data_IF_289954868104
#
_entry.id   IF_289954868104
#
_cell.length_a   1.000
_cell.length_b   1.000
_cell.length_c   1.000
_cell.angle_alpha   90.00
_cell.angle_beta   90.00
_cell.angle_gamma   90.00
#
_symmetry.space_group_name_H-M   'P 1'
#
loop_
_entity.id
_entity.type
_entity.pdbx_description
1 polymer ?
#
# COMPACT_ATOMS: atom_id res chain seq x y z
N UNK A 1 32.25 -26.46 22.53
CA UNK A 1 33.05 -25.35 22.60
C UNK A 1 33.22 -25.46 21.07
N UNK A 2 33.45 -24.58 20.82
CA UNK A 2 33.83 -22.49 20.94
C UNK A 2 32.47 -22.10 19.98
N UNK A 3 31.74 -21.59 20.03
CA UNK A 3 31.65 -19.84 20.90
C UNK A 3 32.54 -18.72 19.70
N UNK A 4 31.66 -18.28 18.51
CA UNK A 4 32.32 -17.46 17.87
C UNK A 4 30.69 -16.37 17.80
N UNK A 5 30.30 -15.16 18.52
CA UNK A 5 29.77 -14.02 18.21
C UNK A 5 28.23 -14.22 17.45
N UNK A 6 27.31 -14.58 18.79
CA UNK A 6 25.87 -13.99 18.85
C UNK A 6 26.25 -12.21 18.96
N UNK A 7 25.82 -11.53 18.55
CA UNK A 7 25.72 -10.13 18.48
C UNK A 7 26.48 -9.14 17.78
N UNK A 8 25.86 -9.32 16.57
CA UNK A 8 26.07 -7.40 15.85
C UNK A 8 25.80 -7.71 14.21
N UNK A 9 23.94 -8.04 14.12
CA UNK A 9 23.77 -7.45 12.14
C UNK A 9 22.38 -7.33 12.73
N UNK A 10 21.80 -6.87 14.03
CA UNK A 10 20.61 -6.68 14.15
C UNK A 10 20.66 -5.01 13.82
N UNK A 11 20.26 -4.69 12.73
CA UNK A 11 19.84 -3.29 12.03
C UNK A 11 19.31 -3.56 10.82
N UNK A 12 18.60 -4.20 10.17
CA UNK A 12 18.73 -3.84 8.37
C UNK A 12 17.32 -3.96 7.81
N UNK A 13 16.40 -4.40 8.85
CA UNK A 13 15.09 -4.73 8.06
C UNK A 13 14.27 -4.03 9.48
N UNK A 14 14.30 -2.77 9.67
CA UNK A 14 12.94 -1.85 9.41
C UNK A 14 12.86 -0.96 8.37
N UNK A 15 12.72 -1.31 7.28
CA UNK A 15 13.55 -0.72 5.98
C UNK A 15 12.46 -0.73 4.78
N UNK A 16 10.87 -0.99 5.15
CA UNK A 16 9.73 -0.75 4.48
C UNK A 16 9.38 0.52 5.09
N UNK A 17 9.31 1.36 5.62
CA UNK A 17 9.16 2.46 6.50
C UNK A 17 10.76 3.51 7.11
N UNK A 18 10.98 2.70 7.00
CA UNK A 18 12.78 3.63 6.64
C UNK A 18 13.08 3.68 5.18
N UNK A 19 11.53 4.12 4.22
CA UNK A 19 12.44 5.31 3.00
C UNK A 19 12.81 6.03 4.47
N UNK A 20 14.44 6.34 4.33
CA UNK A 20 15.27 7.02 4.82
C UNK A 20 14.49 7.84 6.03
N UNK A 21 14.65 8.27 7.02
CA UNK A 21 15.23 9.50 7.83
C UNK A 21 16.10 10.00 6.70
N UNK A 22 15.61 10.82 5.93
CA UNK A 22 15.97 11.62 4.69
C UNK A 22 16.57 12.88 5.81
N UNK A 23 18.03 12.66 6.21
CA UNK A 23 18.26 13.73 6.93
C UNK A 23 18.19 14.89 6.59
N UNK A 24 17.81 15.11 5.23
CA UNK A 24 17.00 16.67 5.09
C UNK A 24 16.12 16.27 3.95
N UNK A 25 14.80 17.11 4.06
CA UNK A 25 13.89 17.10 3.19
C UNK A 25 13.99 17.70 1.72
N UNK A 26 13.42 16.86 0.52
CA UNK A 26 13.46 17.76 -0.34
C UNK A 26 12.73 17.09 -1.74
N UNK A 27 12.77 18.21 -2.76
CA UNK A 27 11.97 17.91 -3.58
C UNK A 27 12.38 17.67 -4.74
N UNK A 28 11.91 16.66 -5.85
CA UNK A 28 12.92 16.21 -7.50
C UNK A 28 11.26 17.08 -7.99
N UNK A 29 11.97 17.99 -8.92
CA UNK A 29 10.96 18.34 -10.04
C UNK A 29 10.94 17.49 -11.24
N UNK A 30 10.09 18.22 -12.18
CA UNK A 30 10.17 17.61 -13.60
C UNK A 30 11.19 17.58 -14.51
N UNK A 31 12.11 18.52 -14.37
CA UNK A 31 12.85 19.12 -15.02
C UNK A 31 14.36 17.93 -14.45
N UNK A 32 14.11 17.35 -13.11
CA UNK A 32 15.48 16.87 -12.73
C UNK A 32 16.04 17.67 -11.67
N UNK A 33 15.36 18.33 -11.11
CA UNK A 33 16.04 19.90 -10.43
C UNK A 33 16.05 18.82 -8.89
N UNK A 34 16.69 18.68 -7.82
CA UNK A 34 17.26 18.47 -6.99
C UNK A 34 17.01 19.83 -5.69
N UNK A 35 15.55 20.26 -5.30
CA UNK A 35 15.49 21.44 -3.94
C UNK A 35 15.36 21.44 -2.73
N UNK A 36 16.42 21.51 -1.82
CA UNK A 36 16.18 21.28 -0.72
C UNK A 36 15.84 22.79 0.36
N UNK A 37 14.86 22.23 1.20
CA UNK A 37 13.94 23.71 1.94
C UNK A 37 14.78 23.70 3.10
N UNK A 38 15.04 24.98 3.84
CA UNK A 38 15.93 25.27 4.85
C UNK A 38 15.10 24.28 5.96
N UNK A 39 15.84 23.30 6.81
CA UNK A 39 15.21 23.65 8.08
C UNK A 39 14.15 22.22 8.23
N UNK A 40 14.55 21.76 6.80
CA UNK A 40 13.34 20.58 6.85
C UNK A 40 11.98 21.21 6.21
N UNK A 41 11.12 22.55 6.14
CA UNK A 41 10.30 22.75 6.73
C UNK A 41 10.07 23.26 5.46
N UNK A 42 8.44 22.55 4.90
CA UNK A 42 7.96 23.10 3.57
C UNK A 42 6.36 23.03 3.96
N UNK A 43 5.40 23.49 3.41
CA UNK A 43 3.89 23.60 3.75
C UNK A 43 3.24 23.50 1.94
N UNK A 44 2.11 22.71 2.51
CA UNK A 44 1.16 23.04 0.98
C UNK A 44 0.00 23.39 1.14
N UNK A 45 -0.57 24.29 0.39
CA UNK A 45 -2.25 24.96 0.21
C UNK A 45 -3.20 23.94 0.12
N UNK A 46 -4.05 24.38 0.02
CA UNK A 46 -5.34 23.65 -0.21
C UNK A 46 -5.21 23.10 -1.51
N UNK A 47 -4.55 24.28 -2.37
CA UNK A 47 -4.16 23.36 -4.11
C UNK A 47 -3.48 22.48 -3.95
N UNK A 48 -3.06 22.38 -3.85
CA UNK A 48 -1.38 21.84 -3.30
C UNK A 48 -0.14 22.29 -4.03
N UNK A 49 -0.09 23.54 -3.99
CA UNK A 49 0.94 24.16 -4.13
C UNK A 49 1.61 23.85 -3.22
N UNK A 50 3.24 23.61 -3.09
CA UNK A 50 4.35 23.25 -2.08
C UNK A 50 4.90 24.73 -2.27
N UNK A 51 5.33 25.56 -0.99
CA UNK A 51 5.52 26.26 -0.63
C UNK A 51 6.29 26.37 0.52
N UNK A 52 8.35 26.68 0.06
CA UNK A 52 9.26 26.54 0.97
C UNK A 52 10.03 27.74 0.74
N UNK A 53 11.01 27.95 1.80
CA UNK A 53 12.41 28.46 1.75
C UNK A 53 13.35 28.12 1.71
N UNK A 54 14.58 28.26 0.60
CA UNK A 54 15.98 27.31 0.52
C UNK A 54 16.80 27.74 1.48
N UNK A 55 18.14 26.80 1.56
CA UNK A 55 18.85 27.28 2.59
C UNK A 55 19.83 28.43 2.05
N UNK A 56 19.10 29.13 0.78
CA UNK A 56 19.94 30.90 0.90
C UNK A 56 18.91 31.40 1.06
N UNK A 57 17.60 31.44 2.16
CA UNK A 57 16.93 32.36 1.72
C UNK A 57 15.54 32.47 0.94
N UNK A 58 15.61 32.19 -0.24
CA UNK A 58 15.05 32.40 -1.62
C UNK A 58 13.30 31.58 -1.47
N UNK A 59 12.18 32.48 -1.60
CA UNK A 59 11.39 31.41 -1.24
C UNK A 59 10.83 31.03 -2.55
N UNK A 60 10.28 29.71 -2.23
CA UNK A 60 9.65 28.92 -3.21
C UNK A 60 8.51 28.91 -3.43
N UNK A 61 8.10 28.17 -4.65
CA UNK A 61 6.25 27.99 -4.99
C UNK A 61 6.18 26.94 -6.24
N UNK A 62 5.98 25.85 -5.87
CA UNK A 62 6.02 25.00 -6.99
C UNK A 62 4.65 23.96 -7.75
N UNK A 63 3.94 24.58 -8.07
CA UNK A 63 2.46 23.70 -8.78
C UNK A 63 2.69 22.19 -8.32
N UNK A 64 1.59 21.18 -8.36
CA UNK A 64 2.15 19.90 -8.28
C UNK A 64 2.53 19.24 -9.92
N UNK A 65 2.18 19.77 -10.77
CA UNK A 65 2.53 19.43 -12.19
C UNK A 65 3.88 19.77 -12.72
N UNK A 66 4.69 20.46 -11.70
CA UNK A 66 6.25 20.93 -11.59
C UNK A 66 7.18 20.11 -10.68
N UNK A 67 6.48 18.97 -9.68
CA UNK A 67 6.79 18.15 -8.80
C UNK A 67 6.69 16.99 -9.83
N UNK A 68 8.06 16.16 -9.14
CA UNK A 68 8.02 14.64 -9.48
C UNK A 68 8.04 13.43 -8.49
N UNK A 69 8.62 14.37 -7.40
CA UNK A 69 8.52 13.43 -6.37
C UNK A 69 9.23 14.47 -5.10
N UNK A 70 8.41 13.98 -3.47
CA UNK A 70 8.80 14.78 -2.71
C UNK A 70 9.52 13.55 -1.53
N UNK A 71 10.38 14.09 -0.53
CA UNK A 71 10.68 13.17 0.20
C UNK A 71 10.91 13.66 1.78
N UNK A 72 9.91 13.43 2.46
CA UNK A 72 9.99 14.17 3.90
C UNK A 72 9.55 12.79 4.90
N UNK A 73 9.39 12.91 6.47
CA UNK A 73 9.22 11.99 7.08
C UNK A 73 7.95 12.07 7.30
N UNK A 74 7.32 10.99 7.57
CA UNK A 74 6.05 10.36 7.67
C UNK A 74 5.47 11.22 8.97
N UNK A 75 4.31 11.85 8.76
CA UNK A 75 3.56 12.49 9.77
C UNK A 75 2.79 11.66 10.71
N UNK A 76 2.83 12.19 11.79
CA UNK A 76 1.90 11.64 12.78
C UNK A 76 0.84 11.37 12.88
N UNK A 77 -0.22 12.13 12.21
CA UNK A 77 -1.39 11.53 11.37
C UNK A 77 -1.88 10.72 10.98
N UNK A 78 -0.54 9.81 9.29
CA UNK A 78 -0.26 9.44 8.89
C UNK A 78 0.24 8.11 9.51
N UNK A 79 0.91 7.92 10.66
CA UNK A 79 1.12 6.69 11.09
C UNK A 79 -0.36 6.65 11.82
N UNK A 80 -0.55 7.43 12.55
CA UNK A 80 -2.16 6.75 13.45
C UNK A 80 -3.31 6.07 12.01
N UNK A 81 -2.97 6.90 10.52
CA UNK A 81 -4.22 6.20 10.13
C UNK A 81 -3.65 4.97 9.87
N UNK A 82 -2.77 4.82 9.81
CA UNK A 82 -2.67 3.53 9.48
C UNK A 82 -2.23 2.43 10.72
N UNK A 83 -2.12 2.95 11.83
CA UNK A 83 -2.11 2.42 13.03
C UNK A 83 -3.81 1.41 13.14
N UNK A 84 -4.86 2.69 13.11
CA UNK A 84 -6.25 2.68 12.68
C UNK A 84 -6.65 1.24 11.73
N UNK A 85 -6.53 1.83 10.89
CA UNK A 85 -6.44 0.24 10.06
C UNK A 85 -5.70 -0.74 10.18
N UNK A 86 -4.40 -0.80 10.57
CA UNK A 86 -4.06 -2.61 11.09
C UNK A 86 -4.51 -3.13 12.54
N UNK A 87 -5.39 -2.07 13.34
CA UNK A 87 -6.52 -2.55 14.44
C UNK A 87 -8.07 -2.87 13.80
N UNK A 88 -7.78 -2.57 12.21
CA UNK A 88 -9.29 -3.19 11.97
C UNK A 88 -10.25 -2.10 12.22
N UNK A 89 -10.25 -0.90 12.58
CA UNK A 89 -11.17 0.65 13.16
C UNK A 89 -11.46 1.27 11.96
N UNK A 90 -12.22 0.71 11.34
CA UNK A 90 -12.32 0.80 9.78
C UNK A 90 -13.16 2.42 9.61
N UNK A 91 -14.40 2.79 10.00
CA UNK A 91 -15.05 3.75 10.26
C UNK A 91 -13.65 5.15 10.51
N UNK A 92 -12.92 4.89 12.06
CA UNK A 92 -12.51 6.20 12.15
C UNK A 92 -10.81 6.03 11.52
N UNK A 93 -10.22 5.10 10.57
CA UNK A 93 -9.78 5.57 9.51
C UNK A 93 -10.38 6.32 8.50
N UNK A 94 -11.75 6.26 8.01
CA UNK A 94 -12.22 7.61 7.17
C UNK A 94 -12.14 8.51 7.80
N UNK A 95 -12.77 8.68 8.94
CA UNK A 95 -12.66 9.68 9.51
C UNK A 95 -11.24 10.76 9.99
N UNK A 96 -10.42 9.83 10.26
CA UNK A 96 -8.81 10.26 10.37
C UNK A 96 -8.09 10.97 8.84
N UNK A 97 -9.09 9.87 8.45
CA UNK A 97 -8.21 10.12 6.50
C UNK A 97 -8.77 11.97 6.17
N UNK A 98 -10.19 12.10 6.52
CA UNK A 98 -10.86 12.95 6.19
C UNK A 98 -10.59 14.45 7.09
N UNK A 99 -9.97 13.87 8.28
CA UNK A 99 -9.29 15.18 8.89
C UNK A 99 -7.67 15.75 8.68
N UNK A 100 -7.53 15.11 7.60
CA UNK A 100 -5.75 15.12 6.73
C UNK A 100 -5.98 16.71 7.11
N UNK A 101 -4.65 17.56 6.80
CA UNK A 101 -4.27 18.86 6.91
C UNK A 101 -3.52 18.61 5.37
N UNK A 102 -3.90 19.56 4.63
CA UNK A 102 -3.44 20.21 3.43
C UNK A 102 -1.76 19.68 3.10
N UNK A 103 -1.30 20.04 3.99
CA UNK A 103 -0.15 19.42 4.38
C UNK A 103 0.76 17.58 3.97
N UNK A 104 -0.26 16.93 5.24
CA UNK A 104 -0.82 15.36 4.94
C UNK A 104 -0.85 14.91 3.83
N UNK A 105 -1.67 16.11 3.21
CA UNK A 105 -2.43 15.28 2.03
C UNK A 105 -1.51 15.68 0.76
N UNK A 106 -0.65 16.90 0.29
CA UNK A 106 0.17 17.18 -1.06
C UNK A 106 1.52 16.78 -0.64
N UNK A 107 2.57 16.73 0.73
CA UNK A 107 3.53 16.62 0.70
C UNK A 107 3.89 15.07 0.74
N UNK A 108 3.16 14.53 -0.24
CA UNK A 108 3.51 13.09 -1.00
C UNK A 108 2.74 12.13 0.35
N UNK A 109 2.02 12.25 1.16
CA UNK A 109 1.58 10.88 2.08
C UNK A 109 -0.12 10.96 1.70
N UNK A 110 -0.67 11.81 1.09
CA UNK A 110 -1.69 11.76 0.69
C UNK A 110 -2.51 10.31 -0.01
N UNK A 111 -1.76 10.06 -1.16
CA UNK A 111 -2.00 8.94 -1.91
C UNK A 111 -1.92 7.76 -1.16
N UNK A 112 -1.03 7.60 0.19
CA UNK A 112 -1.00 6.47 0.43
C UNK A 112 -2.21 6.27 2.14
N UNK A 113 -2.73 7.44 2.13
CA UNK A 113 -3.65 7.83 3.15
C UNK A 113 -5.08 7.23 2.47
N UNK A 114 -5.41 7.99 1.18
CA UNK A 114 -6.61 7.74 0.65
C UNK A 114 -6.68 6.56 0.13
N UNK A 115 -5.41 5.63 -0.40
CA UNK A 115 -5.48 4.40 -0.40
C UNK A 115 -6.37 3.51 1.02
N UNK A 116 -5.79 3.75 1.56
CA UNK A 116 -6.08 2.76 3.22
C UNK A 116 -7.43 3.33 3.74
N UNK A 117 -7.86 4.76 3.30
CA UNK A 117 -9.20 5.00 3.39
C UNK A 117 -9.76 4.29 2.42
N UNK A 118 -10.11 3.78 0.94
CA UNK A 118 -10.44 3.15 0.04
C UNK A 118 -10.47 1.80 0.30
N UNK A 119 -8.96 1.24 0.79
CA UNK A 119 -9.55 -0.45 1.46
C UNK A 119 -10.38 -0.50 2.82
N UNK A 120 -9.98 0.56 3.60
CA UNK A 120 -11.63 0.39 4.50
C UNK A 120 -12.66 0.67 4.81
N UNK A 121 -13.12 1.53 2.99
CA UNK A 121 -14.75 1.61 2.78
C UNK A 121 -15.01 0.19 2.11
N UNK A 122 -13.75 -0.60 1.28
CA UNK A 122 -13.96 -2.27 0.67
C UNK A 122 -14.45 -3.15 2.28
N UNK A 123 -13.94 -2.95 2.85
CA UNK A 123 -13.90 -3.85 4.13
C UNK A 123 -15.19 -3.69 4.78
N UNK A 124 -15.56 -2.56 4.84
CA UNK A 124 -17.14 -1.66 5.14
C UNK A 124 -18.06 -2.06 3.93
N UNK A 125 -18.19 -2.89 3.10
CA UNK A 125 -18.58 -3.40 1.76
C UNK A 125 -19.32 -1.58 1.46
N UNK A 126 -18.36 -0.26 1.32
CA UNK A 126 -18.83 0.66 1.08
C UNK A 126 -18.63 0.86 -1.12
N UNK A 127 -18.41 -0.04 -1.67
CA UNK A 127 -17.68 0.03 -2.54
C UNK A 127 -17.77 1.43 -3.65
N UNK A 128 -19.16 2.20 -3.79
CA UNK A 128 -18.58 3.24 -4.01
C UNK A 128 -18.23 4.37 -3.98
N UNK A 129 -18.11 4.32 -2.60
CA UNK A 129 -17.19 5.33 -1.84
C UNK A 129 -16.27 5.00 -2.05
N UNK A 130 -15.82 3.32 -2.15
CA UNK A 130 -14.04 3.43 -2.40
C UNK A 130 -14.09 3.37 -4.34
N UNK A 131 -14.48 3.57 -5.24
CA UNK A 131 -14.36 3.56 -6.12
C UNK A 131 -13.95 5.58 -6.73
N UNK A 132 -15.11 5.87 -5.70
CA UNK A 132 -14.69 7.61 -5.48
C UNK A 132 -13.87 7.79 -5.06
N UNK A 133 -12.94 7.24 -4.13
CA UNK A 133 -12.31 7.57 -3.00
C UNK A 133 -10.72 7.12 -3.72
N UNK A 134 -10.62 6.08 -4.60
CA UNK A 134 -9.58 5.55 -5.21
C UNK A 134 -9.41 6.13 -6.93
N UNK A 135 -10.48 7.11 -7.30
CA UNK A 135 -10.53 7.77 -8.40
C UNK A 135 -9.68 9.53 -7.84
N UNK A 136 -10.09 9.64 -6.48
CA UNK A 136 -9.44 11.24 -6.60
C UNK A 136 -8.37 10.39 -6.03
N UNK A 137 -7.25 9.74 -5.54
CA UNK A 137 -5.92 9.36 -4.81
C UNK A 137 -5.37 9.22 -6.57
N UNK A 138 -5.52 8.89 -7.45
CA UNK A 138 -4.52 8.67 -8.40
C UNK A 138 -4.47 10.34 -9.13
N UNK A 139 -5.41 10.99 -8.68
CA UNK A 139 -4.82 12.88 -9.36
C UNK A 139 -4.15 13.02 -7.83
N UNK A 140 -3.81 12.12 -6.59
CA UNK A 140 -2.68 12.90 -5.74
C UNK A 140 -1.63 11.64 -5.58
N UNK A 141 -1.79 11.40 -6.62
CA UNK A 141 -0.27 10.10 -6.61
C UNK A 141 0.84 11.01 -7.37
N UNK A 142 2.30 11.24 -6.91
CA UNK A 142 3.55 12.24 -7.43
C UNK A 142 4.35 10.50 -7.72
N UNK A 143 4.26 9.99 -8.58
CA UNK A 143 4.97 9.04 -8.63
C UNK A 143 4.54 8.15 -9.52
N UNK A 144 5.49 7.70 -10.99
CA UNK A 144 4.76 6.32 -11.71
C UNK A 144 4.40 4.93 -10.75
N UNK A 145 5.56 5.05 -9.19
CA UNK A 145 5.16 3.50 -9.05
C UNK A 145 4.50 3.86 -7.85
N UNK A 146 3.64 5.42 -7.75
CA UNK A 146 3.01 5.21 -6.46
C UNK A 146 1.54 4.70 -7.61
N UNK A 147 1.19 5.07 -8.81
CA UNK A 147 0.08 4.88 -9.44
C UNK A 147 -0.48 3.27 -9.95
N UNK A 148 0.97 2.72 -9.49
CA UNK A 148 0.29 0.86 -9.48
C UNK A 148 -0.49 0.51 -8.21
N UNK A 149 -0.53 1.23 -6.91
CA UNK A 149 -0.54 0.67 -5.98
C UNK A 149 -2.64 1.04 -6.00
N UNK A 150 -2.83 2.21 -7.02
CA UNK A 150 -4.03 3.19 -6.50
C UNK A 150 -4.71 2.29 -8.07
N UNK A 151 -4.59 1.93 -9.13
CA UNK A 151 -4.56 1.38 -10.32
C UNK A 151 -5.44 -0.22 -9.95
N UNK A 152 -4.28 -0.39 -8.93
CA UNK A 152 -4.42 -1.82 -8.29
C UNK A 152 -6.47 -1.62 -7.53
N UNK A 153 -6.00 -0.73 -6.38
CA UNK A 153 -7.49 -0.81 -5.94
C UNK A 153 -8.78 -0.35 -6.74
N UNK A 154 -8.47 0.75 -7.59
CA UNK A 154 -10.16 0.67 -8.76
C UNK A 154 -9.90 -0.32 -9.17
N UNK A 155 -8.96 -1.16 -9.64
CA UNK A 155 -9.26 -2.43 -10.56
C UNK A 155 -9.97 -3.68 -9.16
N UNK A 156 -9.87 -4.19 -7.66
CA UNK A 156 -10.34 -4.44 -6.91
C UNK A 156 -11.85 -3.90 -7.06
N UNK A 157 -12.35 -2.65 -6.68
CA UNK A 157 -13.58 -2.25 -6.67
C UNK A 157 -14.07 -2.54 -8.23
N UNK A 158 -13.71 -2.21 -9.46
CA UNK A 158 -14.40 -2.86 -10.31
C UNK A 158 -14.67 -4.52 -10.15
N UNK A 159 -14.15 -5.24 -9.62
CA UNK A 159 -13.97 -6.87 -9.32
C UNK A 159 -14.98 -6.72 -8.65
N UNK A 160 -15.32 -6.42 -7.48
CA UNK A 160 -16.33 -6.57 -6.87
C UNK A 160 -17.56 -5.90 -6.93
N UNK A 161 -17.43 -4.94 -7.23
CA UNK A 161 -19.04 -4.33 -8.64
C UNK A 161 -19.08 -5.44 -9.40
N UNK A 162 -18.34 -6.45 -9.67
CA UNK A 162 -18.62 -7.36 -10.78
C UNK A 162 -18.93 -7.05 -12.72
N UNK A 163 -17.85 -5.82 -12.91
CA UNK A 163 -17.85 -5.02 -14.14
C UNK A 163 -16.55 -6.04 -14.66
N UNK A 164 -16.91 -6.56 -16.12
CA UNK A 164 -15.85 -7.59 -16.85
C UNK A 164 -14.92 -7.42 -17.40
N UNK A 165 -14.46 -6.02 -16.98
CA UNK A 165 -13.50 -5.04 -18.23
C UNK A 165 -12.22 -4.66 -16.88
N UNK A 166 -11.20 -5.81 -17.01
CA UNK A 166 -10.09 -4.91 -16.18
C UNK A 166 -8.85 -5.33 -17.36
N UNK A 167 -8.05 -4.62 -17.35
CA UNK A 167 -6.80 -4.66 -18.10
C UNK A 167 -5.57 -5.76 -17.66
N UNK A 168 -4.90 -6.39 -17.93
CA UNK A 168 -3.96 -7.46 -18.16
C UNK A 168 -2.61 -6.75 -17.93
N UNK A 169 -2.45 -6.13 -16.41
CA UNK A 169 -1.41 -6.87 -15.97
C UNK A 169 -1.54 -7.24 -14.62
N UNK A 170 -0.77 -8.92 -14.54
CA UNK A 170 -1.44 -9.85 -13.35
C UNK A 170 -0.51 -9.69 -12.75
N UNK A 171 -0.41 -9.62 -10.86
CA UNK A 171 0.40 -9.64 -9.90
C UNK A 171 -0.25 -10.62 -8.67
N UNK A 172 0.33 -10.99 -7.97
CA UNK A 172 -0.04 -11.93 -6.85
C UNK A 172 -0.72 -10.60 -6.11
N UNK A 173 -1.02 -9.61 -5.80
CA UNK A 173 -2.05 -8.95 -5.25
C UNK A 173 -2.99 -8.87 -6.07
N UNK A 174 -3.69 -9.02 -7.61
CA UNK A 174 -4.39 -9.07 -7.95
C UNK A 174 -5.26 -10.60 -8.23
N UNK A 175 -4.31 -11.57 -8.34
CA UNK A 175 -5.43 -12.85 -8.51
C UNK A 175 -5.16 -12.92 -6.73
N UNK A 176 -5.12 -12.45 -5.60
CA UNK A 176 -5.49 -12.59 -4.24
C UNK A 176 -6.66 -11.90 -4.21
N UNK A 177 -6.82 -10.49 -4.31
CA UNK A 177 -8.54 -10.49 -5.00
C UNK A 177 -9.18 -10.82 -5.35
N UNK A 178 -8.92 -11.57 -6.65
CA UNK A 178 -9.65 -12.13 -7.32
C UNK A 178 -10.41 -13.46 -6.50
N UNK A 179 -9.09 -14.22 -5.64
CA UNK A 179 -9.80 -15.06 -4.62
C UNK A 179 -11.01 -14.68 -3.42
N UNK A 180 -10.32 -13.65 -3.28
CA UNK A 180 -11.68 -12.97 -2.07
C UNK A 180 -13.00 -12.44 -2.84
N UNK A 181 -12.97 -11.85 -3.76
CA UNK A 181 -13.81 -11.53 -4.78
C UNK A 181 -15.18 -13.08 -4.30
N UNK A 182 -13.90 -14.00 -5.39
CA UNK A 182 -14.78 -15.28 -5.31
C UNK A 182 -15.42 -16.10 -4.30
N UNK A 183 -14.62 -15.90 -2.83
CA UNK A 183 -14.64 -16.40 -1.62
C UNK A 183 -16.00 -15.72 -1.05
N UNK A 184 -15.92 -14.60 -1.32
CA UNK A 184 -17.38 -13.17 -1.07
C UNK A 184 -18.72 -14.17 -1.12
N UNK A 185 -18.50 -14.31 -2.51
CA UNK A 185 -19.54 -15.42 -3.41
C UNK A 185 -19.69 -16.54 -3.36
N UNK A 186 -19.15 -17.41 -2.06
CA UNK A 186 -19.51 -18.82 -1.68
C UNK A 186 -18.51 -19.48 -3.11
N UNK A 187 -18.16 -18.94 -3.98
CA UNK A 187 -17.26 -19.67 -5.36
C UNK A 187 -16.37 -20.49 -4.71
N UNK A 188 -15.85 -20.91 -3.81
CA UNK A 188 -14.88 -21.93 -2.91
C UNK A 188 -13.78 -22.36 -4.25
N UNK A 189 -14.19 -22.99 -4.96
CA UNK A 189 -13.19 -23.75 -5.92
C UNK A 189 -12.79 -22.21 -7.29
N UNK A 190 -13.28 -21.59 -7.39
CA UNK A 190 -12.95 -20.22 -8.12
C UNK A 190 -11.47 -19.58 -7.15
N UNK A 191 -12.14 -19.40 -6.56
CA UNK A 191 -11.38 -18.70 -4.97
C UNK A 191 -10.07 -19.02 -4.86
N UNK A 192 -10.61 -20.56 -4.52
CA UNK A 192 -8.73 -21.40 -4.10
C UNK A 192 -8.04 -21.40 -5.66
N UNK A 193 -8.56 -21.77 -6.50
CA UNK A 193 -7.85 -21.24 -7.89
C UNK A 193 -6.78 -20.34 -7.94
N UNK A 194 -7.80 -18.89 -7.81
CA UNK A 194 -7.18 -17.54 -7.87
C UNK A 194 -5.96 -17.54 -7.27
N UNK A 195 -6.12 -17.84 -5.54
CA UNK A 195 -5.04 -18.13 -4.48
C UNK A 195 -3.59 -19.05 -4.83
N UNK A 196 -4.68 -19.77 -5.32
CA UNK A 196 -3.45 -20.99 -5.95
C UNK A 196 -2.68 -20.34 -6.95
N UNK A 197 -3.43 -19.51 -7.71
CA UNK A 197 -1.96 -19.05 -9.00
C UNK A 197 -1.32 -18.23 -8.24
N UNK A 198 -1.82 -17.06 -7.33
CA UNK A 198 -0.84 -15.88 -6.39
C UNK A 198 0.02 -16.99 -5.75
N UNK A 199 0.04 -17.94 -5.34
CA UNK A 199 0.74 -18.75 -4.56
C UNK A 199 2.52 -19.20 -5.68
N UNK A 200 1.98 -19.70 -6.75
CA UNK A 200 2.52 -20.31 -7.71
C UNK A 200 3.22 -19.33 -8.49
N UNK A 201 2.38 -18.23 -9.18
CA UNK A 201 3.11 -17.94 -9.92
C UNK A 201 3.89 -16.61 -9.62
N UNK A 202 4.13 -16.37 -8.14
CA UNK A 202 5.31 -15.37 -7.72
C UNK A 202 5.61 -15.97 -6.12
N UNK A 203 6.28 -16.65 -6.48
CA UNK A 203 7.22 -17.78 -6.05
C UNK A 203 7.87 -16.41 -4.38
N UNK A 204 8.53 -17.51 -3.39
CA UNK A 204 9.65 -16.02 -1.97
C UNK A 204 10.62 -15.98 -3.58
N UNK A 205 10.62 -14.68 -3.36
CA UNK A 205 11.92 -14.04 -3.82
C UNK A 205 12.93 -13.88 -2.83
N UNK A 206 13.99 -14.39 -2.73
CA UNK A 206 15.17 -14.53 -1.68
C UNK A 206 15.92 -13.46 -0.86
N UNK A 207 15.57 -12.26 -1.65
CA UNK A 207 16.65 -10.89 -1.45
C UNK A 207 15.14 -10.09 -1.31
N UNK A 208 14.11 -10.64 -1.10
CA UNK A 208 13.15 -9.22 -0.99
C UNK A 208 12.07 -9.40 0.54
N UNK A 209 12.38 -10.49 1.20
CA UNK A 209 11.53 -11.06 2.90
C UNK A 209 10.04 -11.33 2.09
N UNK A 210 9.38 -12.10 3.31
CA UNK A 210 7.96 -12.21 3.07
C UNK A 210 7.23 -11.46 2.15
N UNK A 211 6.66 -11.73 1.20
CA UNK A 211 5.44 -11.50 0.23
C UNK A 211 4.05 -11.74 1.05
N UNK A 212 4.06 -10.74 1.39
CA UNK A 212 3.02 -10.71 2.03
C UNK A 212 1.46 -11.28 1.58
N UNK A 213 1.12 -10.47 0.54
CA UNK A 213 0.26 -11.13 -0.56
C UNK A 213 0.03 -12.52 -0.69
N UNK A 214 1.31 -13.02 -0.77
CA UNK A 214 1.41 -14.87 -0.60
C UNK A 214 0.98 -15.43 0.33
N UNK A 215 1.54 -14.90 1.37
CA UNK A 215 1.44 -15.31 2.73
C UNK A 215 -0.30 -15.82 2.95
N UNK A 216 -0.60 -13.82 2.53
CA UNK A 216 -2.59 -14.12 2.50
C UNK A 216 -2.90 -14.84 2.14
N UNK A 217 -2.77 -15.09 0.89
CA UNK A 217 -3.36 -15.98 -0.40
C UNK A 217 -3.15 -17.11 -0.16
N UNK A 218 -1.97 -17.74 0.73
CA UNK A 218 -2.35 -19.15 1.26
C UNK A 218 -2.78 -19.65 2.85
N UNK A 219 -2.67 -18.41 3.43
CA UNK A 219 -3.64 -18.58 4.88
C UNK A 219 -5.01 -18.88 3.79
N UNK A 220 -5.48 -18.19 3.36
CA UNK A 220 -6.78 -17.78 2.64
C UNK A 220 -7.69 -19.02 2.09
N UNK A 221 -6.09 -19.51 1.38
CA UNK A 221 -6.64 -20.85 -0.03
C UNK A 221 -6.94 -21.64 1.31
N UNK A 222 -6.05 -22.35 2.27
CA UNK A 222 -6.32 -23.41 3.29
C UNK A 222 -7.52 -22.64 3.88
N UNK A 223 -8.20 -21.71 4.37
CA UNK A 223 -9.33 -21.72 4.52
C UNK A 223 -10.44 -21.97 3.63
N UNK A 224 -10.22 -21.24 2.33
CA UNK A 224 -11.28 -21.69 1.13
C UNK A 224 -11.35 -23.21 1.19
N UNK A 225 -10.12 -23.81 0.75
CA UNK A 225 -10.30 -25.48 0.75
C UNK A 225 -11.28 -25.90 1.68
N UNK A 226 -10.89 -25.70 3.01
CA UNK A 226 -11.47 -26.35 4.12
C UNK A 226 -13.01 -26.04 4.07
N UNK A 227 -13.43 -24.88 3.76
CA UNK A 227 -14.78 -24.35 3.73
C UNK A 227 -15.57 -24.92 2.22
N UNK A 228 -14.66 -25.57 1.25
CA UNK A 228 -15.29 -26.50 0.28
C UNK A 228 -14.65 -27.59 0.36
N UNK A 229 -14.58 -28.01 1.32
CA UNK A 229 -14.87 -29.63 2.00
C UNK A 229 -13.68 -30.39 1.10
N UNK A 230 -12.34 -29.83 0.62
CA UNK A 230 -11.60 -30.44 0.45
C UNK A 230 -10.57 -30.24 1.20
N UNK A 231 -10.34 -30.76 1.98
CA UNK A 231 -8.98 -31.16 3.49
C UNK A 231 -7.86 -31.63 3.44
N UNK A 232 -7.75 -32.64 2.56
CA UNK A 232 -6.83 -32.85 1.73
C UNK A 232 -5.47 -31.97 1.41
N UNK A 233 -6.17 -31.49 0.37
CA UNK A 233 -5.11 -30.37 -0.04
C UNK A 233 -4.73 -29.01 0.62
N UNK A 234 -6.25 -28.96 1.64
CA UNK A 234 -5.76 -28.11 2.86
C UNK A 234 -4.62 -28.45 3.87
N UNK A 235 -4.55 -29.33 3.74
CA UNK A 235 -3.53 -30.13 5.21
C UNK A 235 -2.17 -29.66 4.27
N UNK A 236 -1.58 -29.97 3.19
CA UNK A 236 -0.67 -30.15 2.06
C UNK A 236 -0.16 -28.59 2.35
N UNK A 237 -1.22 -27.45 2.24
CA UNK A 237 -0.80 -26.15 2.08
C UNK A 237 -0.39 -25.60 3.26
N UNK A 238 -1.37 -25.94 4.99
CA UNK A 238 -1.13 -25.69 5.61
C UNK A 238 0.58 -26.37 6.41
N UNK A 239 1.06 -27.09 6.02
CA UNK A 239 2.07 -27.78 6.14
C UNK A 239 3.52 -26.86 5.37
N UNK A 240 3.43 -26.71 4.22
CA UNK A 240 4.18 -25.87 3.18
C UNK A 240 4.23 -24.56 3.97
N UNK A 241 2.95 -23.35 4.25
CA UNK A 241 3.23 -22.31 5.25
C UNK A 241 3.92 -22.42 6.29
N UNK A 242 4.18 -23.46 7.24
CA UNK A 242 4.61 -24.09 8.51
C UNK A 242 6.04 -23.42 8.36
N UNK A 243 6.80 -25.03 7.15
CA UNK A 243 8.12 -25.04 6.56
C UNK A 243 8.52 -23.22 6.18
N UNK A 244 7.90 -22.27 5.58
CA UNK A 244 7.78 -20.93 5.17
C UNK A 244 7.71 -19.78 6.18
N UNK A 245 7.70 -19.93 7.38
CA UNK A 245 7.53 -19.51 8.65
C UNK A 245 8.68 -19.68 9.44
#
# INVERSE_FOLDING_TARGET
MTGINRFSLLLIVLTCIASAYADDAYIVLKNGEKVIPANNRMGADGRGTVLFTDIVGKKHSYSRGQIKFIANDCPNSIITVEKLFRYQRYDDVIKAVDSLSSNDVYLGWGAFAFYLKGMAQIQLNKLDDADTTFKKTVVLAMAEERDDLLKNGLKIVQMLKGSANVPSRVSSFNLLLQGIAYEKKKKYRESALEYMKAVKLFPVNDKQGTDLERLLAMARLVDVLKAGNDKGTSLQFAEAMKSEM
#
